data_IF_076350644699
#
_entry.id   IF_076350644699
#
_cell.length_a   1.000
_cell.length_b   1.000
_cell.length_c   1.000
_cell.angle_alpha   90.00
_cell.angle_beta   90.00
_cell.angle_gamma   90.00
#
_symmetry.space_group_name_H-M   'P 1'
#
loop_
_entity.id
_entity.type
_entity.pdbx_description
1 polymer ?
#
# COMPACT_ATOMS: atom_id res chain seq x y z
N UNK A 1 13.24 -2.87 -13.62
CA UNK A 1 12.08 -2.18 -13.17
C UNK A 1 12.44 -0.61 -12.98
N UNK A 2 11.60 0.23 -13.42
CA UNK A 2 12.00 1.53 -13.43
C UNK A 2 11.40 2.61 -11.91
N UNK A 3 10.85 1.64 -11.17
CA UNK A 3 10.01 2.21 -9.85
C UNK A 3 10.99 2.16 -8.36
N UNK A 4 11.11 3.08 -7.70
CA UNK A 4 12.07 2.60 -6.09
C UNK A 4 11.08 2.85 -5.22
N UNK A 5 11.35 1.15 -4.78
CA UNK A 5 10.61 0.55 -3.97
C UNK A 5 11.47 1.31 -2.22
N UNK A 6 12.50 2.17 -2.41
CA UNK A 6 13.38 2.53 -1.03
C UNK A 6 12.29 3.72 -0.76
N UNK A 7 11.01 4.67 -1.47
CA UNK A 7 11.09 5.77 -1.65
C UNK A 7 9.33 6.40 -2.02
N UNK A 8 8.53 7.24 -1.00
CA UNK A 8 7.56 7.87 -1.75
C UNK A 8 7.29 8.94 -2.54
N UNK A 9 6.55 9.35 -3.25
CA UNK A 9 6.46 10.23 -3.81
C UNK A 9 5.16 10.98 -3.02
N UNK A 10 4.78 12.25 -3.13
CA UNK A 10 3.97 13.10 -2.38
C UNK A 10 2.54 13.09 -3.34
N UNK A 11 2.98 13.31 -4.86
CA UNK A 11 1.87 13.18 -5.38
C UNK A 11 2.26 12.55 -6.89
N UNK A 12 1.43 12.41 -7.65
CA UNK A 12 1.60 11.43 -9.44
C UNK A 12 2.61 12.64 -9.87
N UNK A 13 3.28 12.00 -11.08
CA UNK A 13 4.29 13.28 -11.83
C UNK A 13 3.27 13.71 -12.62
N UNK A 14 3.27 14.91 -12.86
CA UNK A 14 2.45 15.42 -14.34
C UNK A 14 3.04 15.60 -15.31
N UNK A 15 2.31 16.11 -16.52
CA UNK A 15 3.10 16.28 -18.18
C UNK A 15 4.34 17.02 -17.82
N UNK A 16 4.40 18.31 -17.26
CA UNK A 16 5.53 19.01 -16.59
C UNK A 16 6.45 18.67 -16.16
N UNK A 17 6.26 16.94 -15.31
CA UNK A 17 7.27 17.29 -14.44
C UNK A 17 8.38 16.39 -15.10
N UNK A 18 10.00 17.09 -14.70
CA UNK A 18 10.81 16.22 -15.60
C UNK A 18 10.64 14.94 -14.62
N UNK A 19 10.40 13.65 -14.76
CA UNK A 19 10.68 12.33 -14.25
C UNK A 19 11.98 11.49 -14.76
N UNK A 20 13.12 12.06 -14.91
CA UNK A 20 13.98 11.38 -15.03
C UNK A 20 14.26 10.32 -13.66
N UNK A 21 14.70 9.03 -14.20
CA UNK A 21 15.53 7.98 -13.69
C UNK A 21 14.49 6.83 -12.85
N UNK A 22 14.89 6.69 -11.49
CA UNK A 22 13.16 5.79 -11.18
C UNK A 22 11.98 6.37 -10.15
N UNK A 23 11.03 5.76 -10.84
CA UNK A 23 9.43 6.62 -10.38
C UNK A 23 9.64 6.12 -8.89
N UNK A 24 8.94 6.88 -7.99
CA UNK A 24 8.43 6.89 -6.53
C UNK A 24 7.02 6.92 -6.68
N UNK A 25 6.13 5.62 -5.98
CA UNK A 25 5.17 5.40 -5.76
C UNK A 25 4.83 6.69 -4.76
N UNK A 26 3.08 6.72 -4.67
CA UNK A 26 2.73 7.81 -3.70
C UNK A 26 2.26 6.66 -2.88
N UNK A 27 1.61 6.65 -1.42
CA UNK A 27 1.02 6.46 -0.52
C UNK A 27 -0.22 5.87 -0.63
N UNK A 28 -1.20 6.08 -1.42
CA UNK A 28 -2.51 6.01 -2.24
C UNK A 28 -1.87 4.38 -3.17
N UNK A 29 -1.17 4.27 -3.74
CA UNK A 29 -0.77 3.70 -4.83
C UNK A 29 -0.18 2.31 -4.43
N UNK A 30 0.74 2.56 -3.28
CA UNK A 30 1.03 1.95 -1.99
C UNK A 30 0.33 1.12 -1.25
N UNK A 31 -0.45 1.24 -1.19
CA UNK A 31 -2.17 1.24 -0.76
C UNK A 31 -3.16 0.30 -1.77
N UNK A 32 -3.23 0.52 -2.85
CA UNK A 32 -4.01 0.31 -3.77
C UNK A 32 -3.01 -1.24 -3.66
N UNK A 33 -1.32 -1.24 -4.08
CA UNK A 33 -0.93 -2.91 -4.46
C UNK A 33 -1.37 -3.98 -3.48
N UNK A 34 -1.47 -3.06 -2.18
CA UNK A 34 -1.47 -4.01 -1.23
C UNK A 34 -3.15 -4.74 -0.97
N UNK A 35 -3.67 -3.82 -1.81
CA UNK A 35 -5.41 -4.34 -2.09
C UNK A 35 -5.75 -3.49 -1.12
N UNK A 36 -5.66 -2.51 -0.37
CA UNK A 36 -6.91 -1.60 0.56
C UNK A 36 -7.60 -1.02 0.03
N UNK A 37 -9.23 -1.02 0.27
CA UNK A 37 -9.78 -0.29 -0.45
C UNK A 37 -9.81 1.30 -0.08
N UNK A 38 -10.06 2.07 -1.21
CA UNK A 38 -9.62 3.27 -1.49
C UNK A 38 -10.21 4.38 -0.31
N UNK A 39 -11.47 4.21 0.29
CA UNK A 39 -12.07 4.97 1.16
C UNK A 39 -10.82 4.67 2.66
N UNK A 40 -9.97 3.39 2.65
CA UNK A 40 -9.17 3.00 3.46
C UNK A 40 -8.73 4.38 4.19
N UNK A 41 -8.56 4.89 6.09
CA UNK A 41 -8.21 6.53 6.00
C UNK A 41 -6.60 5.42 7.14
N UNK A 42 -5.16 5.92 6.77
CA UNK A 42 -4.61 5.26 7.34
C UNK A 42 -4.08 7.09 8.42
N UNK A 43 -3.47 6.56 9.40
CA UNK A 43 -3.22 7.43 10.35
C UNK A 43 -1.89 8.19 10.31
N UNK A 44 -1.55 9.37 10.81
CA UNK A 44 -0.61 10.18 11.35
C UNK A 44 0.02 10.76 9.66
N UNK A 45 1.15 11.10 9.42
CA UNK A 45 1.79 11.74 8.12
C UNK A 45 2.25 10.77 7.37
N UNK A 46 3.06 11.66 6.18
CA UNK A 46 3.66 10.38 4.93
C UNK A 46 4.46 9.04 5.75
N UNK A 47 5.55 9.61 6.23
CA UNK A 47 6.48 8.43 7.30
C UNK A 47 5.72 7.45 7.58
N UNK A 48 4.76 7.52 8.99
CA UNK A 48 3.91 6.91 9.46
C UNK A 48 2.98 6.17 8.54
N UNK A 49 2.57 6.60 7.71
CA UNK A 49 1.26 5.76 6.51
C UNK A 49 1.99 4.98 5.91
N UNK A 50 3.11 5.24 5.25
CA UNK A 50 3.77 4.72 4.55
C UNK A 50 4.31 3.45 5.29
N UNK A 51 5.07 3.42 6.47
CA UNK A 51 4.93 2.15 7.23
C UNK A 51 4.26 1.28 7.85
N UNK A 52 3.24 1.84 8.07
CA UNK A 52 1.91 1.12 8.33
C UNK A 52 1.37 0.46 6.92
N UNK A 53 1.30 0.99 5.69
CA UNK A 53 1.53 0.11 4.14
C UNK A 53 2.36 -0.64 4.31
N UNK A 54 3.55 -0.47 4.39
CA UNK A 54 4.96 -1.72 3.92
C UNK A 54 4.39 -2.57 4.90
N UNK A 55 4.28 -2.50 6.12
CA UNK A 55 4.57 -3.39 6.93
C UNK A 55 3.09 -4.18 7.62
N UNK A 56 2.08 -3.94 6.81
CA UNK A 56 0.94 -4.50 6.37
C UNK A 56 0.68 -6.12 6.01
N UNK A 57 0.34 -6.90 6.59
CA UNK A 57 -0.50 -7.74 6.15
C UNK A 57 -1.58 -7.32 4.35
N UNK A 58 -1.30 -7.48 3.32
CA UNK A 58 -2.53 -7.43 2.82
C UNK A 58 -3.96 -7.93 3.03
N UNK A 59 -4.86 -6.85 2.66
CA UNK A 59 -6.27 -7.06 3.30
C UNK A 59 -6.84 -8.36 3.10
N UNK A 60 -6.62 -8.68 1.59
CA UNK A 60 -6.67 -10.46 1.20
C UNK A 60 -6.10 -11.47 1.81
N UNK A 61 -5.02 -11.29 2.12
CA UNK A 61 -4.58 -12.32 3.22
C UNK A 61 -4.72 -12.66 4.42
N UNK A 62 -5.33 -11.42 5.15
CA UNK A 62 -6.41 -11.68 6.48
C UNK A 62 -7.31 -11.72 5.95
N UNK A 63 -8.12 -11.61 5.21
CA UNK A 63 -9.31 -12.60 4.81
C UNK A 63 -9.60 -13.87 4.70
N UNK A 64 -8.68 -14.13 3.98
CA UNK A 64 -8.25 -16.05 3.79
C UNK A 64 -7.99 -16.65 4.86
N UNK A 65 -7.21 -15.85 5.45
CA UNK A 65 -6.38 -16.41 6.56
C UNK A 65 -7.69 -16.55 8.11
N UNK A 66 -8.67 -15.10 8.25
CA UNK A 66 -9.86 -15.43 9.27
C UNK A 66 -10.74 -16.58 8.57
N UNK A 67 -10.73 -16.65 7.42
CA UNK A 67 -11.96 -17.26 7.01
C UNK A 67 -11.82 -19.39 7.30
N UNK A 68 -9.89 -19.38 6.98
CA UNK A 68 -9.68 -20.44 7.19
C UNK A 68 -9.88 -20.77 8.97
N UNK A 69 -9.52 -20.22 9.94
CA UNK A 69 -9.30 -20.16 11.06
C UNK A 69 -10.87 -19.87 11.26
N UNK A 70 -11.73 -19.14 10.91
CA UNK A 70 -13.39 -19.54 11.19
C UNK A 70 -14.10 -20.95 10.78
N UNK A 71 -13.29 -21.65 9.69
CA UNK A 71 -13.57 -22.84 9.06
C UNK A 71 -13.44 -23.84 10.13
N UNK A 72 -12.14 -23.87 10.99
CA UNK A 72 -12.08 -25.11 11.73
C UNK A 72 -12.44 -25.00 13.43
N UNK A 73 -13.07 -23.71 13.58
CA UNK A 73 -13.34 -23.38 15.03
C UNK A 73 -14.79 -24.16 14.77
N UNK A 74 -15.32 -24.23 13.65
CA UNK A 74 -16.78 -24.55 13.40
C UNK A 74 -16.84 -25.90 12.33
N UNK A 75 -15.55 -26.57 12.87
CA UNK A 75 -16.08 -28.44 12.45
C UNK A 75 -16.00 -28.99 13.30
#
# INVERSE_FOLDING_TARGET
MRVNGGALANAVPGPDDNVSGMIKLTDAQAACLQSFPEEWRFAGKKTARYRQIGHASPPPVGKALGMAVATALNS
#
